data_IF_610968627144
#
_entry.id   IF_610968627144
#
_cell.length_a   1.000
_cell.length_b   1.000
_cell.length_c   1.000
_cell.angle_alpha   90.00
_cell.angle_beta   90.00
_cell.angle_gamma   90.00
#
_symmetry.space_group_name_H-M   'P 1'
#
loop_
_entity.id
_entity.type
_entity.pdbx_description
1 polymer ?
#
# COMPACT_ATOMS: atom_id res chain seq x y z
N UNK A 1 -76.27 -7.60 -17.77
CA UNK A 1 -74.80 -6.85 -17.83
C UNK A 1 -73.75 -6.84 -16.75
N UNK A 2 -72.72 -7.27 -16.91
CA UNK A 2 -71.27 -7.37 -16.23
C UNK A 2 -71.11 -6.83 -16.33
N UNK A 3 -70.16 -5.81 -15.53
CA UNK A 3 -69.05 -5.56 -15.69
C UNK A 3 -67.91 -6.28 -15.32
N UNK A 4 -66.82 -5.87 -16.46
CA UNK A 4 -65.36 -6.91 -16.62
C UNK A 4 -64.64 -5.93 -15.75
N UNK A 5 -64.17 -6.69 -14.64
CA UNK A 5 -63.02 -6.12 -13.98
C UNK A 5 -61.77 -6.08 -14.21
N UNK A 6 -61.30 -5.25 -14.97
CA UNK A 6 -59.63 -5.29 -15.79
C UNK A 6 -58.85 -5.19 -14.45
N UNK A 7 -57.94 -6.05 -14.40
CA UNK A 7 -56.76 -6.25 -13.51
C UNK A 7 -55.68 -5.81 -13.96
N UNK A 8 -55.06 -4.56 -13.62
CA UNK A 8 -53.96 -3.76 -13.79
C UNK A 8 -52.58 -4.44 -13.10
N UNK A 9 -52.10 -5.45 -13.89
CA UNK A 9 -51.20 -5.98 -12.89
C UNK A 9 -49.92 -4.92 -13.52
N UNK A 10 -49.66 -4.15 -12.27
CA UNK A 10 -48.12 -3.42 -11.99
C UNK A 10 -47.06 -4.13 -11.79
N UNK A 11 -46.10 -4.25 -12.91
CA UNK A 11 -45.23 -5.55 -12.82
C UNK A 11 -43.79 -4.59 -12.26
N UNK A 12 -43.88 -4.68 -10.89
CA UNK A 12 -42.68 -3.85 -10.01
C UNK A 12 -41.31 -4.18 -10.49
N UNK A 13 -40.71 -4.10 -11.21
CA UNK A 13 -39.66 -4.02 -11.79
C UNK A 13 -38.29 -3.72 -10.96
N UNK A 14 -38.11 -4.38 -9.72
CA UNK A 14 -36.84 -3.96 -8.68
C UNK A 14 -35.78 -4.21 -9.74
N UNK A 15 -35.02 -3.16 -10.11
CA UNK A 15 -33.76 -2.97 -10.90
C UNK A 15 -32.45 -3.28 -9.62
N UNK A 16 -32.20 -4.49 -9.46
CA UNK A 16 -30.96 -4.67 -8.45
C UNK A 16 -30.06 -3.65 -8.70
N UNK A 17 -29.76 -2.82 -8.60
CA UNK A 17 -28.41 -1.72 -9.30
C UNK A 17 -27.37 -2.38 -7.98
N UNK A 18 -26.67 -3.16 -8.70
CA UNK A 18 -25.42 -3.90 -7.95
C UNK A 18 -24.55 -2.16 -7.82
N UNK A 19 -23.73 -2.39 -6.65
CA UNK A 19 -23.30 -1.09 -6.12
C UNK A 19 -22.09 -1.33 -7.13
N UNK A 20 -21.88 -0.41 -8.09
CA UNK A 20 -20.81 0.03 -8.79
C UNK A 20 -19.52 -0.48 -7.99
N UNK A 21 -18.17 -1.04 -7.96
CA UNK A 21 -17.11 -1.37 -7.61
C UNK A 21 -16.67 0.32 -8.23
N UNK A 22 -17.29 1.23 -7.14
CA UNK A 22 -15.61 2.72 -7.08
C UNK A 22 -14.43 1.95 -7.39
N UNK A 23 -14.24 2.21 -8.50
CA UNK A 23 -12.95 2.56 -8.83
C UNK A 23 -12.35 3.54 -8.08
N UNK A 24 -11.27 3.52 -6.89
CA UNK A 24 -10.76 4.80 -6.35
C UNK A 24 -10.03 5.79 -7.58
N UNK A 25 -11.01 6.29 -8.46
CA UNK A 25 -10.81 7.28 -9.37
C UNK A 25 -10.32 8.64 -8.31
N UNK A 26 -9.29 8.76 -8.15
CA UNK A 26 -9.55 10.00 -7.00
C UNK A 26 -7.97 10.48 -6.75
N UNK A 27 -6.64 9.48 -6.93
CA UNK A 27 -5.43 9.95 -6.75
C UNK A 27 -4.57 10.60 -8.15
N UNK A 28 -5.52 11.06 -8.83
CA UNK A 28 -4.49 11.81 -9.73
C UNK A 28 -3.21 12.82 -9.59
N UNK A 29 -2.41 11.95 -8.73
CA UNK A 29 -1.29 12.57 -8.24
C UNK A 29 -0.41 13.12 -9.48
N UNK A 30 0.19 14.36 -9.79
CA UNK A 30 0.98 15.06 -10.72
C UNK A 30 2.27 14.62 -10.31
N UNK A 31 2.30 13.68 -9.48
CA UNK A 31 4.15 13.44 -8.95
C UNK A 31 4.56 12.96 -10.20
N UNK A 32 5.81 13.40 -10.12
CA UNK A 32 7.45 13.10 -10.40
C UNK A 32 8.00 11.93 -10.29
N UNK A 33 8.97 11.19 -10.57
CA UNK A 33 9.70 10.43 -10.32
C UNK A 33 10.75 10.57 -9.49
N UNK A 34 10.99 9.86 -7.87
CA UNK A 34 12.18 10.42 -7.95
C UNK A 34 13.29 9.64 -7.43
N UNK A 35 14.44 10.06 -6.82
CA UNK A 35 14.97 8.76 -6.42
C UNK A 35 15.24 7.85 -5.15
N UNK A 36 15.63 6.51 -5.69
CA UNK A 36 15.62 5.94 -3.88
C UNK A 36 17.22 5.67 -3.31
N UNK A 37 17.90 6.61 -3.80
CA UNK A 37 19.42 6.93 -3.36
C UNK A 37 19.02 6.89 -1.57
N UNK A 38 18.56 7.65 -0.96
CA UNK A 38 18.49 7.58 0.50
C UNK A 38 18.09 5.76 1.30
N UNK A 39 17.33 5.09 0.51
CA UNK A 39 17.10 4.03 0.51
C UNK A 39 17.76 3.10 0.25
N UNK A 40 18.55 3.31 -0.58
CA UNK A 40 19.77 2.54 -1.02
C UNK A 40 20.73 2.86 -0.07
N UNK A 41 21.43 4.09 0.51
CA UNK A 41 22.37 4.20 1.04
C UNK A 41 22.12 3.49 2.42
N UNK A 42 21.02 3.73 3.02
CA UNK A 42 19.91 2.87 4.17
C UNK A 42 20.25 0.88 4.29
N UNK A 43 20.18 0.28 2.81
CA UNK A 43 20.46 -0.81 2.95
C UNK A 43 21.97 -1.11 2.90
N UNK A 44 22.53 -0.50 2.00
CA UNK A 44 24.38 -0.06 2.01
C UNK A 44 25.08 -0.51 3.50
N UNK A 45 24.15 0.46 4.12
CA UNK A 45 25.00 0.51 5.56
C UNK A 45 24.30 -0.58 6.78
N UNK A 46 23.40 -1.09 6.37
CA UNK A 46 22.44 -1.85 7.39
C UNK A 46 22.38 -3.46 7.27
N UNK A 47 22.61 -3.57 5.33
CA UNK A 47 22.31 -4.78 4.98
C UNK A 47 23.49 -5.51 4.64
N UNK A 48 24.01 -6.93 5.42
CA UNK A 48 25.31 -7.24 4.38
C UNK A 48 24.85 -8.00 3.20
N UNK A 49 26.23 -8.76 2.45
CA UNK A 49 26.04 -9.20 1.53
C UNK A 49 25.49 -10.41 1.88
N UNK A 50 25.02 -11.39 2.49
CA UNK A 50 24.33 -12.45 3.10
C UNK A 50 23.10 -12.07 3.34
N UNK A 51 22.62 -10.93 2.94
CA UNK A 51 20.90 -10.45 3.14
C UNK A 51 20.86 -10.49 4.69
N UNK A 52 21.53 -10.27 5.97
CA UNK A 52 21.10 -9.94 7.44
C UNK A 52 21.02 -8.50 7.35
N UNK A 53 19.94 -8.79 8.06
CA UNK A 53 19.27 -6.80 8.50
C UNK A 53 19.95 -6.66 9.94
N UNK A 54 20.22 -5.22 9.94
CA UNK A 54 21.14 -4.91 10.97
C UNK A 54 19.97 -3.72 11.91
N UNK A 55 18.76 -4.65 12.43
CA UNK A 55 18.09 -3.74 12.65
C UNK A 55 17.94 -2.36 13.88
N UNK A 56 18.98 -2.76 15.02
CA UNK A 56 20.01 -1.75 15.49
C UNK A 56 20.47 -0.83 14.93
N UNK A 57 20.69 -0.82 13.90
CA UNK A 57 21.47 0.21 12.65
C UNK A 57 20.11 1.03 11.93
N UNK A 58 19.24 0.11 11.98
CA UNK A 58 17.67 0.99 11.27
C UNK A 58 17.21 1.74 12.50
N UNK A 59 17.20 1.42 13.67
CA UNK A 59 16.85 2.13 14.88
C UNK A 59 17.50 3.61 14.72
N UNK A 60 18.67 3.53 15.04
CA UNK A 60 20.13 4.89 15.09
C UNK A 60 19.35 5.25 14.09
N UNK A 61 19.13 5.03 12.79
CA UNK A 61 19.26 6.09 11.60
C UNK A 61 17.38 5.91 11.01
N UNK A 62 16.84 6.08 11.79
CA UNK A 62 15.32 5.78 11.48
C UNK A 62 14.57 7.19 11.54
N UNK A 63 15.57 8.44 11.71
CA UNK A 63 14.99 9.52 10.84
C UNK A 63 14.99 9.59 9.56
N UNK A 64 16.39 8.90 8.98
CA UNK A 64 16.26 8.48 7.31
C UNK A 64 16.26 8.10 6.98
N UNK A 65 15.54 6.54 7.60
CA UNK A 65 14.48 5.77 7.38
C UNK A 65 12.85 6.71 7.08
N UNK A 66 12.38 7.55 8.26
CA UNK A 66 11.29 8.30 7.81
C UNK A 66 11.60 9.30 7.21
N UNK A 67 12.71 10.25 7.27
CA UNK A 67 12.36 11.09 5.28
C UNK A 67 11.96 10.04 4.30
N UNK A 68 12.51 8.99 4.22
CA UNK A 68 12.45 8.31 2.97
C UNK A 68 10.59 7.77 2.99
N UNK A 69 10.31 7.47 3.83
CA UNK A 69 8.94 7.06 3.50
C UNK A 69 7.76 8.12 3.86
N UNK A 70 8.34 9.38 3.96
CA UNK A 70 8.00 10.77 3.52
C UNK A 70 7.42 10.79 2.14
N UNK A 71 9.19 10.79 1.65
CA UNK A 71 9.20 10.52 0.42
C UNK A 71 8.19 9.82 -0.48
N UNK A 72 7.90 8.67 -0.50
CA UNK A 72 6.88 7.89 -0.66
C UNK A 72 5.66 7.83 -0.51
N UNK A 73 5.31 8.59 0.53
CA UNK A 73 3.84 8.93 0.45
C UNK A 73 3.43 10.48 -0.06
N UNK A 74 4.77 11.34 -0.37
CA UNK A 74 4.41 12.16 -1.17
C UNK A 74 4.14 12.19 -2.27
N UNK A 75 4.78 11.61 -3.22
CA UNK A 75 5.16 10.85 -4.20
C UNK A 75 4.41 9.29 -4.79
N UNK A 76 3.01 9.06 -4.65
CA UNK A 76 2.39 8.32 -5.34
C UNK A 76 2.95 8.32 -6.59
N UNK A 77 2.80 7.15 -7.83
CA UNK A 77 3.23 7.28 -9.02
C UNK A 77 1.93 7.21 -9.46
N UNK A 78 1.82 7.62 -10.97
CA UNK A 78 0.94 7.66 -11.91
C UNK A 78 1.32 7.32 -13.40
N UNK A 79 0.80 6.61 -13.90
CA UNK A 79 1.15 6.04 -15.45
C UNK A 79 1.22 7.36 -16.21
N UNK A 80 1.13 8.67 -16.12
CA UNK A 80 1.05 10.32 -16.97
C UNK A 80 2.44 10.12 -16.99
N UNK A 81 3.49 10.11 -16.04
CA UNK A 81 4.38 10.72 -15.58
C UNK A 81 5.78 9.74 -15.20
N UNK A 82 5.00 8.58 -14.91
CA UNK A 82 6.22 7.06 -14.31
C UNK A 82 6.08 6.16 -15.67
N UNK A 83 7.21 5.12 -15.77
CA UNK A 83 7.56 4.38 -15.92
C UNK A 83 6.84 3.25 -15.71
N UNK A 84 6.75 2.03 -16.48
CA UNK A 84 6.29 0.55 -15.78
C UNK A 84 7.27 0.19 -14.25
N UNK A 85 8.33 0.51 -15.25
CA UNK A 85 9.58 0.00 -14.43
C UNK A 85 9.79 0.66 -13.23
N UNK A 86 9.83 2.31 -12.81
CA UNK A 86 9.69 3.28 -12.18
C UNK A 86 8.59 2.69 -10.64
N UNK A 87 7.54 2.61 -11.49
CA UNK A 87 6.01 2.46 -10.98
C UNK A 87 6.39 0.81 -10.09
N UNK A 88 7.15 -0.22 -10.42
CA UNK A 88 7.15 -0.91 -10.15
C UNK A 88 8.62 -1.13 -8.96
N UNK A 89 9.62 -0.70 -9.26
CA UNK A 89 10.83 0.00 -8.34
C UNK A 89 10.32 0.75 -6.72
N UNK A 90 8.99 1.58 -7.46
CA UNK A 90 8.59 2.25 -6.03
C UNK A 90 7.79 1.22 -5.08
N UNK A 91 7.03 0.69 -5.89
CA UNK A 91 5.89 -1.04 -4.91
C UNK A 91 7.34 -1.46 -4.16
N UNK A 92 7.78 -2.13 -4.80
CA UNK A 92 9.04 -3.35 -4.28
C UNK A 92 9.95 -1.94 -3.13
N UNK A 93 10.52 -1.01 -3.58
CA UNK A 93 11.07 -0.18 -2.42
C UNK A 93 10.16 0.48 -1.14
N UNK A 94 9.15 0.54 -1.27
CA UNK A 94 7.81 1.05 -0.65
C UNK A 94 7.35 -0.17 0.63
N UNK A 95 7.50 -1.31 -0.11
CA UNK A 95 7.09 -2.50 0.19
C UNK A 95 8.51 -2.90 1.21
N UNK A 96 9.27 -2.83 0.84
CA UNK A 96 10.89 -2.97 2.35
C UNK A 96 11.17 -2.08 3.25
N UNK A 97 10.70 -1.33 2.90
CA UNK A 97 10.87 0.21 3.88
C UNK A 97 9.75 0.28 4.94
N UNK A 98 8.68 -0.03 4.24
CA UNK A 98 7.56 -0.47 5.53
C UNK A 98 7.94 -1.65 6.22
N UNK A 99 8.11 -2.31 5.49
CA UNK A 99 8.34 -3.94 6.59
C UNK A 99 9.51 -3.36 7.57
N UNK A 100 10.87 -2.83 7.49
CA UNK A 100 11.63 -2.77 7.92
C UNK A 100 11.23 -1.55 9.28
N UNK A 101 10.31 -0.75 8.82
CA UNK A 101 9.71 0.20 9.66
C UNK A 101 9.00 -0.55 11.06
N UNK A 102 7.79 -1.02 10.27
CA UNK A 102 7.60 -2.32 11.42
C UNK A 102 8.35 -3.44 11.98
N UNK A 103 9.33 -3.93 11.85
CA UNK A 103 10.26 -4.78 12.44
C UNK A 103 10.71 -3.44 13.52
N UNK A 104 11.26 -2.48 13.32
CA UNK A 104 11.62 -1.82 14.22
C UNK A 104 10.87 -1.28 15.37
N UNK A 105 9.96 -1.24 14.87
CA UNK A 105 8.66 -0.18 15.94
C UNK A 105 8.33 -1.69 16.69
N UNK A 106 8.91 -2.77 16.57
CA UNK A 106 8.40 -4.01 17.13
C UNK A 106 9.54 -4.27 17.99
N UNK A 107 10.41 -3.83 17.47
CA UNK A 107 12.11 -4.88 18.49
C UNK A 107 12.28 -4.32 19.64
N UNK A 108 12.73 -5.81 19.87
CA UNK A 108 13.34 -6.79 19.44
C UNK A 108 11.90 -7.85 19.23
N UNK A 109 12.16 -8.17 17.92
CA UNK A 109 10.72 -9.33 17.76
C UNK A 109 11.88 -10.61 17.39
N UNK A 110 11.32 -12.01 17.80
CA UNK A 110 12.06 -13.13 17.06
C UNK A 110 11.71 -13.35 15.27
N UNK A 111 10.22 -13.25 15.61
CA UNK A 111 9.79 -13.24 13.90
C UNK A 111 8.68 -12.20 13.96
N UNK A 112 8.99 -11.52 12.01
CA UNK A 112 7.43 -10.52 12.16
C UNK A 112 6.01 -11.09 12.16
N UNK A 113 6.03 -12.55 12.11
CA UNK A 113 4.60 -13.13 12.67
C UNK A 113 4.56 -13.07 14.26
N UNK A 114 5.73 -12.86 15.11
CA UNK A 114 5.03 -12.46 16.60
C UNK A 114 4.43 -11.05 16.75
N UNK A 115 4.39 -9.87 14.95
CA UNK A 115 3.98 -8.71 15.65
C UNK A 115 2.41 -9.18 15.63
N UNK A 116 1.92 -8.55 16.83
CA UNK A 116 0.56 -8.76 16.86
C UNK A 116 -0.32 -8.10 15.79
N UNK A 117 -1.42 -8.36 15.58
CA UNK A 117 -2.34 -7.66 14.50
C UNK A 117 -3.02 -6.59 15.04
N UNK A 118 -2.51 -5.49 14.63
CA UNK A 118 -3.10 -4.25 14.91
C UNK A 118 -2.67 -3.52 13.72
N UNK A 119 -1.79 -4.49 12.72
CA UNK A 119 -1.13 -3.90 11.24
C UNK A 119 -2.29 -4.33 10.48
N UNK A 120 -3.66 -4.32 10.42
CA UNK A 120 -4.41 -5.25 9.03
C UNK A 120 -3.85 -5.26 8.35
N UNK A 121 -2.69 -4.64 7.22
CA UNK A 121 -1.97 -5.40 6.52
C UNK A 121 -1.47 -6.80 6.03
N UNK A 122 -0.32 -6.63 7.35
CA UNK A 122 0.72 -8.17 7.46
C UNK A 122 -0.24 -8.99 7.78
N UNK A 123 -1.69 -9.63 8.08
CA UNK A 123 -2.64 -10.01 8.21
C UNK A 123 -3.42 -10.71 6.74
N UNK A 124 -2.96 -10.15 6.01
CA UNK A 124 -3.52 -10.57 4.13
C UNK A 124 -2.50 -11.09 3.42
N UNK A 125 -1.00 -11.09 3.84
CA UNK A 125 -0.10 -11.28 3.09
C UNK A 125 0.91 -12.54 3.59
N UNK A 126 0.91 -13.11 4.99
CA UNK A 126 1.34 -14.09 5.34
C UNK A 126 0.60 -15.31 5.72
#
# INVERSE_FOLDING_TARGET
>A
MRPILLICIIALSTSCTLPSCRTISGLETDSQPFTHEQWTNLLQKHVNPDGWVNYDGFIKDSLQLNNYLQQIESNYPNEKNWSREQILAYWINAYNAYTVQIVIRNYPVASIKDIKPGVAFLNSVW
#
